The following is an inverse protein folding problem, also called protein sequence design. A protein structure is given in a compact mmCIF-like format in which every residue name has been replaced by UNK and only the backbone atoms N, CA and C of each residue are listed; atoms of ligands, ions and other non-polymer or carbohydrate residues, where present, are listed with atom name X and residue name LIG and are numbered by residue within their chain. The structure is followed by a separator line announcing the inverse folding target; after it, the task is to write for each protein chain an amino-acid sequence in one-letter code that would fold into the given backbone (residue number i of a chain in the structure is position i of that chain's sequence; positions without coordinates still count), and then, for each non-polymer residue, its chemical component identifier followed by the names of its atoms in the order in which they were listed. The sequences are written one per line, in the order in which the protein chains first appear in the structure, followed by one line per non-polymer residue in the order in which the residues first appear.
data_IF_528690917467
#
_entry.id   IF_528690917467
#
_cell.length_a   1.000
_cell.length_b   1.000
_cell.length_c   1.000
_cell.angle_alpha   90.00
_cell.angle_beta   90.00
_cell.angle_gamma   90.00
#
_symmetry.space_group_name_H-M   'P 1'
#
loop_
_entity.id
_entity.type
_entity.pdbx_description
1 polymer ?
#
# COMPACT_ATOMS: atom_id res chain seq x y z
N UNK A 1 -5.64 3.86 -17.59
CA UNK A 1 -5.59 2.24 -17.72
C UNK A 1 -4.06 1.42 -17.11
N UNK A 2 -3.13 2.15 -18.34
CA UNK A 2 -1.63 0.82 -18.06
C UNK A 2 -1.69 1.49 -17.05
N UNK A 3 -1.45 2.31 -16.41
CA UNK A 3 -0.63 2.87 -15.07
C UNK A 3 -1.36 2.20 -13.78
N UNK A 4 -2.53 1.83 -13.97
CA UNK A 4 -3.44 1.15 -13.03
C UNK A 4 -3.32 -0.57 -13.10
N UNK A 5 -3.07 -0.77 -14.51
CA UNK A 5 -2.42 -2.70 -14.30
C UNK A 5 -1.31 -2.59 -13.21
N UNK A 6 -0.28 -1.86 -14.21
CA UNK A 6 1.41 -1.35 -13.53
C UNK A 6 1.09 -1.60 -11.87
N UNK A 7 0.23 -1.03 -11.45
CA UNK A 7 0.39 -0.69 -9.99
C UNK A 7 -0.27 -1.88 -9.30
N UNK A 8 -1.11 -2.61 -10.04
CA UNK A 8 -1.72 -4.29 -9.91
C UNK A 8 -0.38 -5.12 -9.78
N UNK A 9 0.24 -5.08 -10.75
CA UNK A 9 1.40 -5.93 -11.35
C UNK A 9 2.48 -5.54 -10.50
N UNK A 10 2.84 -4.28 -9.95
CA UNK A 10 3.74 -3.84 -9.03
C UNK A 10 3.43 -4.24 -7.82
N UNK A 11 2.46 -4.48 -7.04
CA UNK A 11 1.78 -4.94 -5.97
C UNK A 11 1.96 -6.63 -5.90
N UNK A 12 1.23 -7.07 -6.77
CA UNK A 12 1.40 -8.90 -6.81
C UNK A 12 3.11 -8.83 -6.70
N UNK A 13 3.58 -8.81 -7.64
CA UNK A 13 5.16 -8.57 -8.26
C UNK A 13 5.86 -8.63 -6.51
N UNK A 14 5.68 -7.48 -5.73
CA UNK A 14 6.68 -7.50 -4.70
C UNK A 14 5.75 -8.45 -3.67
N UNK A 15 4.68 -8.77 -3.26
CA UNK A 15 4.06 -9.58 -2.80
C UNK A 15 5.33 -11.27 -2.81
N UNK A 16 4.66 -11.20 -4.14
CA UNK A 16 5.34 -12.52 -5.11
C UNK A 16 6.84 -12.47 -4.53
N UNK A 17 7.73 -12.00 -4.89
CA UNK A 17 9.22 -11.83 -4.71
C UNK A 17 9.39 -11.40 -2.96
N UNK A 18 8.60 -10.85 -2.23
CA UNK A 18 8.65 -11.32 -0.56
C UNK A 18 8.87 -12.43 -0.10
N UNK A 19 7.63 -13.38 -0.27
CA UNK A 19 7.34 -14.73 -0.28
C UNK A 19 8.35 -15.86 -1.05
N UNK A 20 8.95 -15.20 -1.78
CA UNK A 20 9.89 -16.62 -2.62
C UNK A 20 10.95 -16.60 -2.43
N UNK A 21 11.56 -14.78 -1.89
CA UNK A 21 12.65 -14.85 -1.70
C UNK A 21 13.27 -15.42 -0.62
N UNK A 22 14.75 -15.43 -0.64
CA UNK A 22 15.06 -16.61 0.75
C UNK A 22 15.11 -15.69 1.75
N UNK A 23 15.41 -14.30 1.39
CA UNK A 23 15.90 -13.13 2.65
C UNK A 23 15.14 -12.98 3.86
N UNK A 24 14.92 -14.24 4.55
CA UNK A 24 14.51 -14.39 5.89
C UNK A 24 15.37 -14.27 6.92
N UNK A 25 15.08 -13.82 8.08
CA UNK A 25 15.84 -13.98 9.25
C UNK A 25 16.51 -15.04 9.14
N UNK A 26 17.62 -15.22 9.57
CA UNK A 26 18.61 -16.47 10.17
C UNK A 26 17.80 -16.89 11.69
N UNK A 27 18.19 -17.95 12.14
CA UNK A 27 17.76 -18.70 13.65
C UNK A 27 18.66 -17.79 14.20
N UNK A 28 17.89 -17.28 15.54
CA UNK A 28 17.96 -16.74 16.59
C UNK A 28 18.94 -17.41 17.56
N UNK A 29 20.29 -16.48 17.18
CA UNK A 29 21.37 -16.64 18.01
C UNK A 29 21.89 -16.50 19.35
N UNK A 30 21.04 -15.39 20.00
CA UNK A 30 20.82 -15.17 21.08
C UNK A 30 19.60 -14.50 21.63
N UNK A 31 19.49 -13.92 23.02
CA UNK A 31 17.82 -13.28 23.58
C UNK A 31 17.75 -12.08 22.60
N UNK A 32 17.37 -12.05 21.37
CA UNK A 32 16.92 -10.74 20.40
C UNK A 32 15.33 -11.09 19.64
N UNK A 33 14.62 -11.62 20.50
CA UNK A 33 13.54 -12.06 19.79
C UNK A 33 12.50 -11.07 20.50
N UNK A 34 12.62 -9.63 20.93
CA UNK A 34 12.60 -8.75 20.39
C UNK A 34 12.29 -8.05 19.71
N UNK A 35 13.47 -7.79 19.42
CA UNK A 35 13.83 -7.32 18.13
C UNK A 35 12.85 -7.51 16.79
N UNK A 36 13.09 -9.26 16.92
CA UNK A 36 13.02 -9.63 15.35
C UNK A 36 11.28 -9.57 15.52
N UNK A 37 10.68 -9.49 16.17
CA UNK A 37 9.24 -9.05 17.01
C UNK A 37 8.60 -7.67 16.43
N UNK A 38 9.24 -7.14 16.81
CA UNK A 38 9.11 -5.62 16.54
C UNK A 38 9.24 -5.76 14.45
N UNK A 39 10.64 -5.80 14.29
CA UNK A 39 10.63 -5.53 12.78
C UNK A 39 9.82 -6.57 11.98
N UNK A 40 8.93 -7.83 12.47
CA UNK A 40 8.14 -7.91 12.12
C UNK A 40 6.51 -7.34 12.01
N UNK A 41 6.57 -7.06 13.03
CA UNK A 41 5.40 -5.85 13.74
C UNK A 41 5.75 -4.84 12.53
N UNK A 42 6.80 -3.82 12.09
CA UNK A 42 6.89 -3.20 11.27
C UNK A 42 7.21 -3.64 9.83
N UNK A 43 7.11 -4.47 9.47
CA UNK A 43 7.13 -5.17 8.12
C UNK A 43 5.39 -5.37 7.72
N UNK A 44 4.80 -5.83 8.59
CA UNK A 44 3.37 -6.40 8.65
C UNK A 44 2.41 -5.08 8.45
N UNK A 45 3.17 -3.94 9.27
CA UNK A 45 2.49 -2.79 9.32
C UNK A 45 2.29 -2.09 8.01
N UNK A 46 3.51 -1.76 7.49
CA UNK A 46 3.96 -0.86 6.21
C UNK A 46 3.40 -1.37 4.80
N UNK A 47 3.55 -2.97 5.14
CA UNK A 47 3.30 -3.72 3.61
C UNK A 47 1.88 -3.64 3.74
N UNK A 48 0.84 -3.96 4.71
CA UNK A 48 -0.37 -3.41 5.10
C UNK A 48 -0.72 -2.26 4.14
N UNK A 49 -0.16 -1.20 4.72
CA UNK A 49 -0.11 0.31 4.28
C UNK A 49 -0.14 0.33 2.65
N UNK A 50 1.22 -0.32 2.37
CA UNK A 50 1.50 -0.42 1.25
C UNK A 50 0.62 -0.79 0.00
N UNK A 51 0.20 -2.03 0.39
CA UNK A 51 -1.28 -2.45 -0.52
C UNK A 51 -2.49 -1.83 -0.54
N UNK A 52 -2.86 -1.40 0.75
CA UNK A 52 -4.02 -0.71 0.54
C UNK A 52 -4.08 0.33 -0.29
N UNK A 53 -2.88 1.56 -0.04
CA UNK A 53 -2.85 2.98 -0.85
C UNK A 53 -2.68 2.30 -2.01
N UNK A 54 -1.71 1.53 -2.64
CA UNK A 54 -1.56 1.06 -4.05
C UNK A 54 -3.07 0.39 -4.74
N UNK A 55 -3.46 -0.45 -3.76
CA UNK A 55 -4.68 -0.48 -4.55
C UNK A 55 -6.17 0.66 -4.73
N UNK A 56 -6.06 1.25 -3.71
CA UNK A 56 -6.59 2.46 -3.36
C UNK A 56 -6.25 3.27 -4.76
N UNK A 57 -5.06 3.36 -5.29
CA UNK A 57 -4.43 4.22 -6.68
C UNK A 57 -4.91 3.65 -7.85
N UNK A 58 -4.92 2.79 -7.85
CA UNK A 58 -5.08 1.23 -8.68
C UNK A 58 -7.18 1.68 -9.15
N UNK A 59 -7.38 1.78 -8.43
CA UNK A 59 -9.01 1.66 -8.16
C UNK A 59 -9.59 3.15 -9.03
N UNK A 60 -8.70 4.02 -8.18
CA UNK A 60 -9.08 5.31 -8.74
C UNK A 60 -9.08 5.58 -10.07
N UNK A 61 -7.68 5.34 -10.38
CA UNK A 61 -7.09 5.34 -12.03
C UNK A 61 -8.46 4.56 -13.16
N UNK A 62 -8.86 3.22 -12.28
CA UNK A 62 -9.68 2.76 -12.92
C UNK A 62 -11.11 3.58 -13.15
N UNK A 63 -11.59 3.32 -11.95
CA UNK A 63 -12.75 4.16 -11.30
C UNK A 63 -12.94 5.65 -12.32
N UNK A 64 -11.87 6.70 -12.06
CA UNK A 64 -12.31 7.85 -12.45
C UNK A 64 -11.06 7.89 -13.68
N UNK A 65 -11.24 7.21 -14.66
CA UNK A 65 -10.23 7.33 -15.65
C UNK A 65 -11.31 8.09 -16.62
N UNK A 66 -10.80 9.55 -17.29
CA UNK A 66 -11.41 10.22 -18.44
C UNK A 66 -11.66 9.59 -19.37
N UNK A 67 -12.83 10.30 -19.46
CA UNK A 67 -14.27 9.38 -20.63
C UNK A 67 -14.41 10.97 -21.49
N UNK A 68 -14.76 10.46 -23.41
CA UNK A 68 -15.61 11.40 -23.66
C UNK A 68 -16.44 11.97 -23.36
N UNK A 69 -16.61 13.38 -23.02
CA UNK A 69 -17.71 14.11 -22.55
C UNK A 69 -17.62 14.02 -21.12
N UNK A 70 -17.18 13.62 -19.76
CA UNK A 70 -16.86 13.98 -18.66
C UNK A 70 -15.75 15.23 -18.47
N UNK A 71 -16.43 15.91 -16.99
CA UNK A 71 -15.38 17.06 -16.72
C UNK A 71 -15.47 16.22 -15.36
N UNK A 72 -14.32 16.52 -14.57
CA UNK A 72 -13.77 16.35 -12.91
C UNK A 72 -14.68 17.33 -12.08
N UNK A 73 -15.09 16.90 -11.32
CA UNK A 73 -15.13 17.66 -10.41
C UNK A 73 -14.56 18.34 -9.71
N UNK A 74 -14.36 19.80 -9.41
CA UNK A 74 -13.81 20.63 -8.66
C UNK A 74 -13.86 20.63 -7.23
N UNK A 75 -14.05 19.63 -6.76
CA UNK A 75 -14.15 19.73 -4.81
C UNK A 75 -12.44 20.02 -3.69
N UNK A 76 -12.39 20.95 -3.99
CA UNK A 76 -11.34 21.39 -3.04
C UNK A 76 -10.51 20.83 -2.46
N UNK A 77 -11.75 20.99 -0.94
CA UNK A 77 -11.24 20.77 0.32
C UNK A 77 -12.64 19.50 0.83
N UNK A 78 -11.69 18.62 1.88
CA UNK A 78 -13.05 17.82 2.85
C UNK A 78 -12.34 17.80 3.26
N UNK A 79 -12.64 18.61 4.46
CA UNK A 79 -12.80 18.62 5.99
C UNK A 79 -12.46 17.56 6.86
N UNK A 80 -13.84 17.14 6.13
CA UNK A 80 -14.00 15.78 7.14
C UNK A 80 -13.25 14.44 6.95
N UNK A 81 -12.87 14.29 5.59
CA UNK A 81 -11.79 13.38 5.00
C UNK A 81 -10.26 13.73 6.00
N UNK A 82 -9.91 14.79 5.94
CA UNK A 82 -8.86 15.60 6.44
C UNK A 82 -8.39 15.09 7.44
N UNK A 83 -9.68 15.50 8.00
CA UNK A 83 -9.75 15.17 9.98
C UNK A 83 -9.29 13.95 10.27
N UNK A 84 -10.30 12.84 9.65
CA UNK A 84 -10.01 10.81 9.68
C UNK A 84 -8.46 10.90 9.32
N UNK A 85 -8.29 11.12 8.13
CA UNK A 85 -6.61 11.28 8.09
C UNK A 85 -5.76 11.80 8.98
N UNK A 86 -5.64 12.67 9.36
CA UNK A 86 -5.20 13.07 10.11
C UNK A 86 -5.09 12.52 11.70
N UNK A 87 -6.09 12.10 12.05
CA UNK A 87 -6.06 11.33 13.31
C UNK A 87 -5.67 9.75 13.02
N UNK A 88 -5.55 9.41 11.59
CA UNK A 88 -4.98 7.81 11.57
C UNK A 88 -3.95 7.53 11.42
N UNK A 89 -3.26 8.95 10.97
CA UNK A 89 -1.58 9.21 10.46
C UNK A 89 -0.97 10.05 11.68
#
# INVERSE_FOLDING_TARGET
MVVGIVLVLLIVGSLLFHFLSPWYFTPIASNWQAMDDTISITFWVTGFVFVAINLFMAYAVFRFRQRKGGRAAYEPENKKLELWLTGLT
#
